data_IF_001810741899
#
_entry.id   IF_001810741899
#
_cell.length_a   1.000
_cell.length_b   1.000
_cell.length_c   1.000
_cell.angle_alpha   90.00
_cell.angle_beta   90.00
_cell.angle_gamma   90.00
#
_symmetry.space_group_name_H-M   'P 1'
#
loop_
_entity.id
_entity.type
_entity.pdbx_description
1 polymer ?
#
# COMPACT_ATOMS: atom_id res chain seq x y z
N UNK A 1 -19.62 4.60 3.54
CA UNK A 1 -18.97 3.28 3.52
C UNK A 1 -17.68 2.91 3.82
N UNK A 2 -17.15 3.16 2.79
CA UNK A 2 -15.75 2.74 2.38
C UNK A 2 -14.93 3.71 3.27
N UNK A 3 -14.70 4.57 3.40
CA UNK A 3 -13.79 5.74 4.15
C UNK A 3 -14.36 5.57 5.58
N UNK A 4 -15.54 5.21 6.44
CA UNK A 4 -15.74 4.94 7.39
C UNK A 4 -15.23 3.36 8.11
N UNK A 5 -15.17 2.82 7.09
CA UNK A 5 -13.99 1.17 7.04
C UNK A 5 -12.78 1.44 7.24
N UNK A 6 -12.50 2.28 6.25
CA UNK A 6 -10.63 2.77 6.15
C UNK A 6 -10.14 3.62 7.67
N UNK A 7 -11.43 4.54 7.89
CA UNK A 7 -11.15 5.16 9.12
C UNK A 7 -10.84 4.40 10.43
N UNK A 8 -12.12 2.89 10.21
CA UNK A 8 -11.74 1.92 11.43
C UNK A 8 -10.38 1.46 11.41
N UNK A 9 -9.69 1.15 10.45
CA UNK A 9 -8.30 0.85 10.53
C UNK A 9 -6.99 1.63 11.01
N UNK A 10 -7.64 3.13 11.21
CA UNK A 10 -6.63 3.64 11.28
C UNK A 10 -5.97 4.28 10.09
N UNK A 11 -6.99 4.22 9.19
CA UNK A 11 -6.74 4.88 7.31
C UNK A 11 -7.68 6.27 7.05
N UNK A 12 -6.63 7.53 7.16
CA UNK A 12 -7.89 8.34 6.59
C UNK A 12 -7.92 8.47 4.96
N UNK A 13 -8.69 9.31 4.29
CA UNK A 13 -8.70 9.88 3.24
C UNK A 13 -9.22 10.84 3.27
N UNK A 14 -8.37 12.12 2.05
CA UNK A 14 -8.68 13.39 2.13
C UNK A 14 -10.36 13.72 1.81
N UNK A 15 -11.02 14.26 2.29
CA UNK A 15 -12.16 14.51 2.11
C UNK A 15 -12.55 15.06 0.78
N UNK A 16 -13.91 14.65 0.07
CA UNK A 16 -14.31 14.92 -0.95
C UNK A 16 -15.46 14.59 -1.00
N UNK A 17 -16.82 15.38 -2.13
CA UNK A 17 -17.99 15.38 -2.15
C UNK A 17 -18.21 14.78 -3.84
N UNK A 18 -16.95 14.01 -4.14
CA UNK A 18 -17.39 13.81 -5.96
C UNK A 18 -16.09 12.77 -5.84
N UNK A 19 -16.47 12.13 -7.46
CA UNK A 19 -15.81 10.80 -7.93
C UNK A 19 -16.06 9.60 -7.62
N UNK A 20 -15.85 8.44 -8.27
CA UNK A 20 -15.69 7.40 -8.18
C UNK A 20 -14.58 6.02 -7.46
N UNK A 21 -14.11 7.06 -6.48
CA UNK A 21 -12.84 6.77 -5.57
C UNK A 21 -12.73 7.59 -4.39
N UNK A 22 -12.06 7.10 -3.56
CA UNK A 22 -11.38 7.92 -2.72
C UNK A 22 -9.88 8.25 -2.78
N UNK A 23 -9.19 9.29 -1.97
CA UNK A 23 -7.90 9.41 -2.39
C UNK A 23 -7.44 9.15 -0.76
N UNK A 24 -6.89 7.99 -0.42
CA UNK A 24 -6.53 7.40 0.39
C UNK A 24 -4.68 7.81 1.00
N UNK A 25 -4.87 8.09 2.43
CA UNK A 25 -3.84 8.27 3.09
C UNK A 25 -3.06 7.36 4.01
N UNK A 26 -1.99 6.87 3.28
CA UNK A 26 -1.31 5.60 3.86
C UNK A 26 0.31 5.69 4.10
N UNK A 27 0.50 7.53 4.32
CA UNK A 27 1.87 7.54 4.45
C UNK A 27 2.39 6.92 6.01
N UNK A 28 1.74 6.88 7.19
CA UNK A 28 1.73 6.28 8.38
C UNK A 28 2.23 4.96 8.16
N UNK A 29 1.94 4.12 7.12
CA UNK A 29 2.26 3.10 6.96
C UNK A 29 3.81 2.62 5.69
N UNK A 30 4.28 3.81 5.62
CA UNK A 30 5.39 3.74 4.40
C UNK A 30 6.64 3.54 5.84
N UNK A 31 7.47 2.48 5.50
CA UNK A 31 9.01 2.52 5.88
C UNK A 31 9.77 3.54 5.78
N UNK A 32 9.53 4.56 4.46
CA UNK A 32 10.56 6.29 4.48
C UNK A 32 9.63 6.84 3.61
N UNK A 33 9.96 7.80 3.94
CA UNK A 33 8.49 9.01 3.22
C UNK A 33 9.52 9.25 1.74
N UNK A 34 9.67 8.21 1.62
CA UNK A 34 9.79 8.04 -0.56
C UNK A 34 8.98 7.28 -1.49
N UNK A 35 9.23 8.02 -2.37
CA UNK A 35 8.18 7.31 -3.73
C UNK A 35 8.86 5.24 -3.94
N UNK A 36 10.05 5.21 -3.12
CA UNK A 36 10.33 3.59 -3.58
C UNK A 36 9.40 2.57 -2.40
N UNK A 37 9.24 3.32 -1.29
CA UNK A 37 8.30 2.69 -0.28
C UNK A 37 7.58 2.69 -0.54
N UNK A 38 6.68 3.98 -1.46
CA UNK A 38 5.58 3.72 -1.83
C UNK A 38 5.24 2.68 -2.71
N UNK A 39 5.59 2.60 -3.53
CA UNK A 39 5.76 1.17 -4.63
C UNK A 39 6.27 0.08 -3.37
N UNK A 40 7.01 -0.18 -2.44
CA UNK A 40 7.23 -1.28 -1.44
C UNK A 40 5.81 -1.46 -0.92
N UNK A 41 5.19 -0.67 -0.44
CA UNK A 41 3.79 -0.81 -0.10
C UNK A 41 2.76 -0.89 -0.58
N UNK A 42 2.48 -0.59 -2.07
CA UNK A 42 2.02 -0.98 -3.12
C UNK A 42 1.90 -2.45 -3.64
N UNK A 43 3.27 -3.01 -3.62
CA UNK A 43 3.39 -4.35 -4.26
C UNK A 43 3.06 -5.09 -2.94
N UNK A 44 2.96 -5.08 -0.97
CA UNK A 44 2.39 -5.68 -0.63
C UNK A 44 1.16 -5.82 -0.71
N UNK A 45 0.27 -4.50 -0.90
CA UNK A 45 -1.55 -4.22 -1.03
C UNK A 45 -1.83 -5.26 -2.40
N UNK A 46 -1.07 -5.22 -3.36
CA UNK A 46 -1.64 -6.37 -4.37
C UNK A 46 -1.20 -7.51 -4.35
N UNK A 47 -0.13 -7.58 -3.90
CA UNK A 47 0.26 -9.44 -3.86
C UNK A 47 -0.21 -10.06 -2.61
N UNK A 48 -0.48 -9.70 -1.51
CA UNK A 48 -0.50 -10.11 0.01
C UNK A 48 -2.03 -9.69 0.25
N UNK A 49 -2.51 -8.51 0.34
CA UNK A 49 -4.03 -8.14 0.97
C UNK A 49 -4.85 -8.34 -0.84
N UNK A 50 -3.94 -8.71 -1.50
CA UNK A 50 -4.59 -8.84 -2.96
C UNK A 50 -5.60 -7.84 -3.71
N UNK A 51 -5.62 -6.44 -3.77
CA UNK A 51 -5.96 -5.52 -3.65
C UNK A 51 -5.63 -4.70 -4.92
N UNK A 52 -6.31 -4.63 -5.88
CA UNK A 52 -5.31 -3.73 -7.01
C UNK A 52 -6.13 -1.85 -6.67
N UNK A 53 -5.19 -1.25 -6.39
CA UNK A 53 -5.28 0.27 -6.14
C UNK A 53 -4.11 1.14 -6.53
N UNK A 54 -4.38 1.96 -7.16
CA UNK A 54 -3.15 2.83 -8.21
C UNK A 54 -2.54 3.80 -7.16
N UNK A 55 -1.13 3.60 -7.24
CA UNK A 55 -0.32 4.67 -6.20
C UNK A 55 -0.20 5.90 -6.48
N UNK A 56 -0.25 6.75 -5.35
CA UNK A 56 0.32 8.32 -5.78
C UNK A 56 1.26 9.09 -7.11
N UNK A 57 1.85 8.21 -7.24
CA UNK A 57 3.25 8.53 -8.26
C UNK A 57 2.49 7.90 -9.19
N UNK A 58 1.50 7.36 -9.83
CA UNK A 58 0.89 7.01 -11.24
C UNK A 58 0.36 8.16 -11.41
N UNK A 59 -0.42 9.24 -10.73
CA UNK A 59 -1.05 10.27 -10.65
C UNK A 59 -0.33 11.40 -10.71
N UNK A 60 0.63 11.33 -10.86
CA UNK A 60 2.25 12.53 -10.47
C UNK A 60 2.30 13.07 -9.49
N UNK A 61 1.17 12.69 -8.08
CA UNK A 61 1.16 12.99 -6.85
C UNK A 61 3.13 13.35 -6.37
N UNK A 62 3.14 14.84 -5.59
CA UNK A 62 4.06 14.96 -5.36
C UNK A 62 4.47 14.81 -4.04
N UNK A 63 3.70 13.87 -3.19
CA UNK A 63 3.82 13.39 -2.39
C UNK A 63 3.95 11.47 -2.05
N UNK A 64 5.04 11.25 -1.88
CA UNK A 64 4.38 9.45 -1.82
C UNK A 64 3.44 9.41 -0.30
N UNK A 65 3.20 8.11 -0.52
CA UNK A 65 2.27 7.30 -0.06
C UNK A 65 0.44 7.77 0.20
N UNK A 66 0.31 8.47 -0.96
CA UNK A 66 -1.30 8.68 -1.62
C UNK A 66 -1.35 7.15 -2.11
N UNK A 67 -2.98 6.57 -2.08
CA UNK A 67 -3.54 5.76 -3.29
C UNK A 67 -4.77 6.51 -3.74
N UNK A 68 -4.86 5.74 -4.60
CA UNK A 68 -6.91 5.65 -5.36
C UNK A 68 -7.19 4.67 -4.72
N UNK A 69 -8.04 4.28 -4.37
CA UNK A 69 -8.97 3.25 -4.51
C UNK A 69 -10.91 3.85 -4.82
N UNK A 70 -10.57 2.89 -5.14
CA UNK A 70 -12.23 2.61 -6.49
C UNK A 70 -13.39 2.07 -6.08
N UNK A 71 -14.53 2.35 -5.88
CA UNK A 71 -15.47 1.66 -5.02
C UNK A 71 -16.65 1.49 -5.52
N UNK A 72 -16.80 2.29 -6.81
CA UNK A 72 -18.24 2.54 -7.55
C UNK A 72 -18.80 1.52 -8.41
N UNK A 73 -17.88 0.79 -8.50
CA UNK A 73 -18.18 -0.56 -9.32
C UNK A 73 -18.27 -1.89 -8.29
N UNK A 74 -18.25 -1.93 -7.50
CA UNK A 74 -18.44 -3.22 -6.41
C UNK A 74 -19.46 -2.90 -5.46
N UNK A 75 -19.70 -4.21 -5.02
CA UNK A 75 -20.85 -4.52 -4.23
C UNK A 75 -20.27 -4.23 -3.12
N UNK A 76 -21.29 -3.82 -1.87
CA UNK A 76 -21.03 -3.53 -0.60
C UNK A 76 -20.01 -4.96 0.11
N UNK A 77 -20.67 -5.85 0.04
CA UNK A 77 -20.13 -7.42 0.66
C UNK A 77 -18.27 -7.28 0.03
N UNK A 78 -18.04 -6.75 -1.38
CA UNK A 78 -16.88 -7.08 -1.50
C UNK A 78 -15.88 -5.36 -1.11
N UNK A 79 -16.63 -4.40 -0.76
CA UNK A 79 -16.02 -3.64 -0.34
C UNK A 79 -15.93 -4.27 1.39
N UNK A 80 -16.69 -4.79 2.20
CA UNK A 80 -16.51 -5.19 3.90
C UNK A 80 -15.40 -5.90 3.64
N UNK A 81 -15.55 -6.99 2.54
CA UNK A 81 -14.18 -8.42 2.54
C UNK A 81 -12.69 -7.03 2.08
N UNK A 82 -12.68 -6.19 1.57
CA UNK A 82 -11.82 -5.23 0.70
C UNK A 82 -11.13 -4.88 2.87
N UNK A 83 -12.20 -3.78 3.39
CA UNK A 83 -11.72 -3.26 4.13
C UNK A 83 -11.03 -4.17 5.63
N UNK A 84 -12.01 -5.74 5.43
CA UNK A 84 -11.18 -6.60 6.52
C UNK A 84 -9.92 -7.11 6.09
N UNK A 85 -9.51 -7.05 4.70
CA UNK A 85 -8.51 -7.68 4.68
C UNK A 85 -7.11 -6.42 4.61
N UNK A 86 -7.87 -5.10 4.72
CA UNK A 86 -6.86 -4.07 4.94
C UNK A 86 -6.50 -3.91 6.16
N UNK A 87 -7.54 -3.80 7.20
CA UNK A 87 -7.60 -4.38 8.96
C UNK A 87 -6.90 -5.30 8.97
N UNK A 88 -6.90 -6.42 8.95
CA UNK A 88 -5.35 -7.06 9.34
C UNK A 88 -4.11 -7.41 8.37
N UNK A 89 -3.95 -6.36 7.33
CA UNK A 89 -2.23 -6.08 7.32
C UNK A 89 -2.05 -4.81 7.97
N UNK A 90 -2.85 -4.06 8.12
CA UNK A 90 -2.46 -2.62 9.28
C UNK A 90 -2.15 -3.36 10.37
N UNK A 91 -3.20 -4.19 11.19
CA UNK A 91 -3.05 -4.74 12.51
C UNK A 91 -1.60 -5.49 12.80
N UNK A 92 -1.17 -6.33 11.46
CA UNK A 92 -0.12 -6.82 11.60
C UNK A 92 1.27 -5.71 11.16
N UNK A 93 1.21 -4.73 10.95
CA UNK A 93 2.02 -4.01 10.42
C UNK A 93 2.63 -3.77 11.42
N UNK A 94 1.34 -3.12 12.77
CA UNK A 94 1.72 -2.44 14.00
C UNK A 94 2.44 -3.58 14.82
N UNK A 95 2.25 -4.99 14.79
CA UNK A 95 3.00 -5.76 15.86
C UNK A 95 4.11 -6.07 15.20
N UNK A 96 5.04 -5.69 14.06
CA UNK A 96 5.96 -6.02 13.87
C UNK A 96 6.85 -4.51 13.81
N UNK A 97 6.11 -3.45 14.40
CA UNK A 97 6.78 -2.45 14.68
C UNK A 97 6.75 -1.98 16.01
N UNK A 98 6.22 -2.51 16.98
CA UNK A 98 6.85 -2.50 18.14
C UNK A 98 7.50 -3.43 18.83
N UNK A 99 7.89 -4.19 18.53
CA UNK A 99 9.04 -6.15 18.25
C UNK A 99 10.14 -5.26 17.93
N UNK A 100 10.21 -4.43 17.37
CA UNK A 100 11.95 -3.80 16.70
C UNK A 100 12.50 -3.11 17.83
N UNK A 101 11.93 -2.39 18.85
CA UNK A 101 12.00 -1.19 20.14
C UNK A 101 12.90 -2.09 20.60
N UNK A 102 12.96 -3.70 20.67
CA UNK A 102 13.78 -4.12 22.05
C UNK A 102 15.10 -5.04 21.67
N UNK A 103 15.53 -5.18 20.27
CA UNK A 103 16.66 -5.96 20.16
C UNK A 103 17.68 -4.96 19.41
N UNK A 104 18.39 -4.52 20.47
CA UNK A 104 19.94 -4.33 20.27
C UNK A 104 20.90 -5.09 20.96
N UNK A 105 21.34 -6.42 20.50
CA UNK A 105 22.77 -6.88 20.67
C UNK A 105 22.99 -8.08 19.80
N UNK A 106 23.87 -8.32 18.96
CA UNK A 106 24.74 -8.64 18.76
C UNK A 106 24.49 -9.63 17.40
N UNK A 107 25.59 -9.51 16.61
CA UNK A 107 26.51 -10.79 15.07
C UNK A 107 26.03 -11.26 14.46
N UNK A 108 26.24 -10.88 12.96
CA UNK A 108 26.64 -11.81 12.20
C UNK A 108 26.38 -13.43 12.02
N UNK A 109 26.31 -13.48 10.19
CA UNK A 109 26.40 -14.31 9.16
C UNK A 109 25.66 -15.51 9.17
N UNK A 110 24.81 -15.74 7.93
CA UNK A 110 25.21 -16.39 6.54
C UNK A 110 24.23 -16.37 5.72
N UNK A 111 24.69 -16.36 4.36
CA UNK A 111 23.71 -16.86 3.27
C UNK A 111 22.68 -16.63 2.57
N UNK A 112 22.62 -16.29 1.35
CA UNK A 112 22.22 -16.12 -0.10
C UNK A 112 21.55 -17.73 -0.83
N UNK A 113 20.28 -17.36 -0.91
CA UNK A 113 20.20 -18.63 -2.22
C UNK A 113 18.66 -17.52 -3.12
N UNK A 114 18.57 -18.04 -4.16
CA UNK A 114 17.43 -16.41 -5.50
C UNK A 114 16.84 -17.35 -5.50
N UNK A 115 15.31 -17.39 -5.34
CA UNK A 115 14.34 -17.40 -5.82
C UNK A 115 13.77 -16.38 -7.03
N UNK A 116 13.98 -16.97 -8.27
CA UNK A 116 13.56 -16.64 -9.71
C UNK A 116 12.42 -15.87 -9.43
N UNK A 117 12.68 -14.75 -10.45
CA UNK A 117 11.77 -13.71 -10.89
C UNK A 117 10.95 -14.63 -12.03
N UNK A 118 9.62 -14.97 -11.54
CA UNK A 118 8.91 -14.96 -12.81
C UNK A 118 7.41 -14.37 -12.38
N UNK A 119 6.61 -13.71 -13.00
CA UNK A 119 5.34 -12.57 -12.99
C UNK A 119 5.25 -11.02 -12.76
N UNK A 120 6.90 -10.53 -13.21
CA UNK A 120 6.81 -9.12 -13.24
C UNK A 120 6.44 -8.46 -14.80
N UNK A 121 6.37 -9.27 -15.23
CA UNK A 121 5.24 -8.48 -16.71
C UNK A 121 3.68 -8.20 -16.52
N UNK A 122 3.04 -8.55 -15.72
CA UNK A 122 1.58 -7.91 -16.23
C UNK A 122 1.18 -7.09 -15.14
N UNK A 123 2.05 -6.08 -14.69
CA UNK A 123 1.50 -5.24 -14.08
C UNK A 123 2.78 -4.01 -13.71
N UNK A 124 3.73 -3.74 -14.63
CA UNK A 124 4.93 -3.55 -14.45
C UNK A 124 5.13 -2.61 -15.70
N UNK A 125 4.13 -2.41 -16.53
CA UNK A 125 4.10 -1.42 -17.69
C UNK A 125 3.64 0.04 -17.52
N UNK A 126 3.43 0.53 -16.44
CA UNK A 126 3.10 1.72 -16.46
C UNK A 126 4.39 2.77 -16.34
N UNK A 127 4.29 3.41 -17.32
CA UNK A 127 5.78 3.90 -18.33
C UNK A 127 6.75 4.81 -16.78
N UNK A 128 7.51 4.28 -16.40
CA UNK A 128 8.68 5.19 -15.80
C UNK A 128 9.61 5.53 -16.14
N UNK A 129 10.00 5.31 -17.46
CA UNK A 129 11.11 5.85 -18.42
C UNK A 129 10.32 6.20 -19.87
N UNK A 130 11.54 7.50 -19.92
CA UNK A 130 11.82 8.66 -20.80
C UNK A 130 10.53 9.50 -19.98
N UNK A 131 10.88 10.69 -19.46
CA UNK A 131 10.75 11.87 -19.44
C UNK A 131 11.87 12.80 -18.78
N UNK A 132 13.55 12.59 -19.02
CA UNK A 132 14.15 13.92 -19.56
C UNK A 132 13.34 15.33 -20.23
N UNK A 133 13.29 16.23 -19.19
CA UNK A 133 13.05 17.53 -20.09
C UNK A 133 13.84 18.68 -19.21
#
# INVERSE_FOLDING_TARGET
MLVKGLESTGISCLESNAGLFCWVDMRHLLKTNTFEAEIELWKKIVYEVKLNISPGSSCHCTEPGWFRACFANMSEDTLNLAIQRIKIFVDSSNVIGTNVDQTNQTNQNTSTSPKKKLFAKWGFRLSFNDRER
#
